data_IF_955485665579
#
_entry.id   IF_955485665579
#
_cell.length_a   1.000
_cell.length_b   1.000
_cell.length_c   1.000
_cell.angle_alpha   90.00
_cell.angle_beta   90.00
_cell.angle_gamma   90.00
#
_symmetry.space_group_name_H-M   'P 1'
#
loop_
_entity.id
_entity.type
_entity.pdbx_description
1 polymer ?
#
# COMPACT_ATOMS: atom_id res chain seq x y z
N UNK A 1 4.04 -2.67 0.18
CA UNK A 1 3.63 -2.81 -1.46
C UNK A 1 4.36 -2.04 -2.29
N UNK A 2 5.42 -2.98 -3.27
CA UNK A 2 6.36 -2.42 -4.28
C UNK A 2 5.66 -2.51 -5.06
N UNK A 3 6.14 -1.56 -6.28
CA UNK A 3 5.44 -1.36 -7.16
C UNK A 3 5.81 0.24 -8.06
N UNK A 4 6.62 -0.03 -9.52
CA UNK A 4 6.08 1.03 -10.38
C UNK A 4 4.95 1.65 -10.83
N UNK A 5 4.31 2.43 -10.23
CA UNK A 5 2.86 2.95 -10.29
C UNK A 5 3.14 3.79 -11.88
N UNK A 6 2.22 3.27 -13.00
CA UNK A 6 2.26 3.79 -14.24
C UNK A 6 1.60 5.48 -13.89
N UNK A 7 2.33 6.42 -14.57
CA UNK A 7 1.98 7.58 -14.21
C UNK A 7 0.93 8.46 -14.88
N UNK A 8 0.19 7.73 -15.74
CA UNK A 8 -0.64 7.76 -16.76
C UNK A 8 -2.15 7.09 -15.91
N UNK A 9 -1.75 6.14 -14.85
CA UNK A 9 -2.74 5.97 -14.14
C UNK A 9 -3.57 6.70 -13.17
N UNK A 10 -5.17 6.65 -13.11
CA UNK A 10 -5.10 8.00 -12.35
C UNK A 10 -5.51 6.75 -10.82
N UNK A 11 -5.79 7.38 -9.30
CA UNK A 11 -5.56 6.66 -8.44
C UNK A 11 -7.21 5.71 -8.26
N UNK A 12 -7.58 5.56 -8.70
CA UNK A 12 -8.58 4.82 -8.83
C UNK A 12 -8.60 3.32 -9.25
N UNK A 13 -7.82 3.99 -10.89
CA UNK A 13 -7.48 2.24 -11.15
C UNK A 13 -6.20 1.94 -10.72
N UNK A 14 -5.35 2.65 -9.78
CA UNK A 14 -3.87 1.64 -8.87
C UNK A 14 -4.24 1.53 -7.93
N UNK A 15 -5.40 2.16 -7.69
CA UNK A 15 -5.72 1.29 -5.88
C UNK A 15 -6.76 -0.12 -6.51
N UNK A 16 -7.32 0.20 -7.31
CA UNK A 16 -8.25 -1.27 -7.76
C UNK A 16 -6.80 -2.20 -8.08
N UNK A 17 -6.30 -1.90 -9.04
CA UNK A 17 -5.24 -2.88 -9.31
C UNK A 17 -4.31 -3.51 -8.24
N UNK A 18 -4.39 -2.89 -6.81
CA UNK A 18 -3.42 -2.69 -5.77
C UNK A 18 -4.18 -3.79 -4.65
N UNK A 19 -5.87 -3.49 -4.82
CA UNK A 19 -6.29 -4.10 -4.09
C UNK A 19 -6.59 -5.89 -4.82
N UNK A 20 -6.43 -5.76 -5.89
CA UNK A 20 -5.84 -7.07 -6.43
C UNK A 20 -5.23 -8.04 -5.87
N UNK A 21 -3.70 -7.28 -6.00
CA UNK A 21 -2.51 -7.82 -5.48
C UNK A 21 -2.82 -7.97 -4.27
N UNK A 22 -3.29 -7.51 -2.98
CA UNK A 22 -3.27 -7.47 -1.64
C UNK A 22 -4.27 -8.80 -1.56
N UNK A 23 -5.78 -8.82 -2.40
CA UNK A 23 -6.49 -10.21 -2.10
C UNK A 23 -5.67 -11.27 -2.57
N UNK A 24 -4.74 -11.20 -3.55
CA UNK A 24 -4.17 -12.72 -4.15
C UNK A 24 -3.34 -12.74 -3.44
N UNK A 25 -2.40 -11.75 -2.28
CA UNK A 25 -1.74 -12.09 -1.23
C UNK A 25 -2.23 -12.65 -0.22
N UNK A 26 -3.46 -12.41 0.84
CA UNK A 26 -3.74 -13.18 1.47
C UNK A 26 -4.80 -14.54 1.77
N UNK A 27 -5.29 -14.51 0.16
CA UNK A 27 -6.17 -16.01 -0.15
C UNK A 27 -5.28 -16.67 -0.67
N UNK A 28 -4.46 -16.23 -1.66
CA UNK A 28 -3.80 -17.15 -2.13
C UNK A 28 -2.68 -17.67 -1.95
N UNK A 29 -2.20 -16.55 -0.85
CA UNK A 29 -0.60 -16.85 -0.37
C UNK A 29 -0.58 -17.02 0.89
N UNK A 30 -1.49 -16.95 1.56
CA UNK A 30 -2.39 -16.99 2.95
C UNK A 30 -0.98 -15.91 3.54
N UNK A 31 -0.92 -14.79 3.30
CA UNK A 31 0.27 -13.61 4.11
C UNK A 31 -0.24 -13.40 5.07
N UNK A 32 0.20 -13.21 6.33
CA UNK A 32 -0.65 -12.23 7.66
C UNK A 32 -0.90 -11.22 7.86
N UNK A 33 0.32 -10.79 7.11
CA UNK A 33 0.48 -9.06 7.01
C UNK A 33 1.21 -8.33 5.44
N UNK A 34 0.88 -7.59 4.98
CA UNK A 34 1.67 -6.80 3.66
C UNK A 34 2.07 -5.70 4.14
N UNK A 35 3.22 -5.36 3.96
CA UNK A 35 4.06 -3.75 4.49
C UNK A 35 3.82 -2.88 2.71
N UNK A 36 3.76 -1.51 2.87
CA UNK A 36 3.79 -0.78 2.10
C UNK A 36 4.97 0.46 2.44
N UNK A 37 5.82 0.72 1.45
CA UNK A 37 6.42 1.64 2.04
C UNK A 37 6.39 2.69 0.53
N UNK A 38 6.67 4.07 0.84
CA UNK A 38 6.57 5.05 -0.16
C UNK A 38 7.51 6.32 0.04
N UNK A 39 8.57 7.31 -0.50
CA UNK A 39 8.87 8.14 0.26
C UNK A 39 7.94 9.48 0.75
N UNK A 40 8.21 10.17 0.99
CA UNK A 40 6.98 10.94 1.97
C UNK A 40 6.43 12.13 1.23
N UNK A 41 7.55 12.65 -0.09
CA UNK A 41 7.19 13.47 -1.25
C UNK A 41 6.23 13.11 -2.05
N UNK A 42 5.50 11.70 -2.00
CA UNK A 42 5.19 10.76 -2.81
C UNK A 42 3.43 10.67 -2.30
N UNK A 43 2.95 11.73 -2.22
CA UNK A 43 1.73 12.01 -1.55
C UNK A 43 0.81 10.95 -2.47
N UNK A 44 0.49 11.18 -3.73
CA UNK A 44 -0.07 9.70 -4.46
C UNK A 44 0.04 8.46 -3.66
N UNK A 45 1.17 7.86 -3.82
CA UNK A 45 1.14 6.46 -3.19
C UNK A 45 0.92 6.31 -2.00
N UNK A 46 0.94 7.42 -1.13
CA UNK A 46 0.22 7.60 0.35
C UNK A 46 -1.18 7.65 0.01
N UNK A 47 -1.91 8.46 -0.58
CA UNK A 47 -3.29 8.45 -0.42
C UNK A 47 -3.87 7.20 -0.88
N UNK A 48 -2.92 6.27 -1.65
CA UNK A 48 -3.68 5.09 -2.37
C UNK A 48 -3.03 4.11 -1.58
N UNK A 49 -2.27 3.51 -0.69
CA UNK A 49 -2.31 3.08 0.59
C UNK A 49 -3.21 3.39 1.53
N UNK A 50 -3.41 4.65 2.26
CA UNK A 50 -5.01 4.97 2.71
C UNK A 50 -5.96 4.56 1.89
N UNK A 51 -6.13 4.74 0.90
CA UNK A 51 -7.35 3.92 0.18
C UNK A 51 -8.13 2.78 0.56
N UNK A 52 -6.77 2.00 0.22
CA UNK A 52 -6.84 0.47 0.82
C UNK A 52 -7.02 -0.30 2.14
N UNK A 53 -6.92 0.93 2.73
CA UNK A 53 -7.04 0.66 4.54
C UNK A 53 -5.81 0.35 5.03
N UNK A 54 -4.83 0.75 4.04
CA UNK A 54 -3.46 0.32 4.88
C UNK A 54 -3.28 1.35 6.39
N UNK A 55 -2.70 0.59 6.91
CA UNK A 55 -2.07 1.50 8.89
C UNK A 55 -0.79 1.50 8.65
N UNK A 56 -0.73 3.34 8.69
CA UNK A 56 0.27 3.85 8.82
C UNK A 56 0.91 3.46 10.11
N UNK A 57 2.35 3.36 9.99
CA UNK A 57 3.35 2.24 11.25
C UNK A 57 4.09 3.54 11.31
N UNK A 58 5.11 3.82 10.33
CA UNK A 58 5.97 4.83 11.06
C UNK A 58 7.19 5.29 10.13
N UNK A 59 7.53 6.71 10.22
CA UNK A 59 8.40 7.69 9.54
C UNK A 59 9.50 7.38 9.49
N UNK A 60 10.35 7.16 8.80
CA UNK A 60 12.09 7.08 9.31
C UNK A 60 12.80 7.48 7.86
N UNK A 61 13.95 7.73 8.01
CA UNK A 61 15.11 7.39 6.94
C UNK A 61 15.00 6.07 6.56
N UNK A 62 15.02 6.11 4.95
CA UNK A 62 15.23 4.38 5.06
C UNK A 62 16.26 4.78 3.37
N UNK A 63 17.35 4.01 3.30
CA UNK A 63 18.53 4.28 2.13
C UNK A 63 18.31 5.59 1.86
N UNK A 64 18.54 6.66 2.40
CA UNK A 64 18.88 8.11 2.36
C UNK A 64 17.42 8.78 1.70
N UNK A 65 16.60 8.48 1.59
CA UNK A 65 15.09 8.42 1.64
C UNK A 65 14.44 9.24 2.60
N UNK A 66 13.51 9.94 3.15
CA UNK A 66 12.39 9.98 3.88
C UNK A 66 11.11 9.25 3.77
N UNK A 67 10.96 8.26 4.41
CA UNK A 67 10.16 6.91 4.37
C UNK A 67 8.96 7.16 4.98
N UNK A 68 7.84 7.10 3.97
CA UNK A 68 7.04 6.19 5.63
C UNK A 68 6.38 4.75 5.19
N UNK A 69 6.19 4.32 6.39
CA UNK A 69 5.72 2.60 6.20
C UNK A 69 4.63 2.37 6.44
N UNK A 70 3.63 1.68 5.79
CA UNK A 70 2.46 1.27 6.66
C UNK A 70 2.15 -0.52 6.40
N UNK A 71 0.74 -0.71 7.01
CA UNK A 71 0.85 -2.32 6.59
C UNK A 71 -0.51 -2.83 6.80
N UNK A 72 -1.35 -3.64 6.45
CA UNK A 72 -2.07 -4.49 6.64
C UNK A 72 -2.30 -5.47 6.47
N UNK A 73 -3.26 -5.86 7.38
CA UNK A 73 -3.51 -7.51 7.73
C UNK A 73 -4.80 -7.68 6.96
N UNK A 74 -5.46 -9.15 7.06
CA UNK A 74 -6.70 -9.48 6.79
C UNK A 74 -7.73 -8.83 6.79
N UNK A 75 -7.69 -9.03 8.13
CA UNK A 75 -9.17 -7.50 9.10
C UNK A 75 -8.84 -6.64 8.38
N UNK A 76 -8.41 -5.55 8.66
CA UNK A 76 -7.76 -4.46 7.81
C UNK A 76 -8.38 -4.32 6.54
N UNK A 77 -8.25 -5.21 5.91
CA UNK A 77 -8.51 -5.06 4.12
C UNK A 77 -9.85 -5.51 4.24
N UNK A 78 -10.08 -6.66 4.75
CA UNK A 78 -12.18 -6.58 4.65
C UNK A 78 -12.56 -5.35 5.16
N UNK A 79 -12.77 -4.84 6.30
CA UNK A 79 -12.81 -3.71 6.92
C UNK A 79 -12.82 -2.56 6.24
N UNK A 80 -11.80 -2.12 5.00
CA UNK A 80 -11.66 -1.20 4.07
C UNK A 80 -12.33 -1.39 3.28
N UNK A 81 -12.55 -2.49 2.77
CA UNK A 81 -13.85 -2.75 1.31
C UNK A 81 -14.95 -2.65 1.90
#
# INVERSE_FOLDING_TARGET
LYGILPKHWGEGLVSEAARAVLQHGFEACGLPRILGATDTPNQRSVRVMQRLGMVFQERREYKGLDTVFYSISPTDFAEAG
#
